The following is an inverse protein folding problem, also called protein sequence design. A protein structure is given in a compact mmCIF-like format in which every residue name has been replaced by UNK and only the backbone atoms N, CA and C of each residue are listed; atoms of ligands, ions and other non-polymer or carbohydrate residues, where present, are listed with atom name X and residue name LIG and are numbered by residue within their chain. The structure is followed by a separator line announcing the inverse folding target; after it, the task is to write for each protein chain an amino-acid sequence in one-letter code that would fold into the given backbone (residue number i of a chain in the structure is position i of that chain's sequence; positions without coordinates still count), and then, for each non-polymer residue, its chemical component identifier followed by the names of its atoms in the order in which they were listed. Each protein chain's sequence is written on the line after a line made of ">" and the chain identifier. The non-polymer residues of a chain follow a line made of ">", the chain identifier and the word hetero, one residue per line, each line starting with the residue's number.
data_IF_711198987998
#
_entry.id   IF_711198987998
#
_cell.length_a   1.000
_cell.length_b   1.000
_cell.length_c   1.000
_cell.angle_alpha   90.00
_cell.angle_beta   90.00
_cell.angle_gamma   90.00
#
_symmetry.space_group_name_H-M   'P 1'
#
loop_
_entity.id
_entity.type
_entity.pdbx_description
1 polymer ?
#
# COMPACT_ATOMS: atom_id res chain seq x y z
N UNK A 1 3.53 35.29 -5.66
CA UNK A 1 3.00 33.87 -6.41
C UNK A 1 3.51 32.78 -6.70
N UNK A 2 5.36 33.00 -6.81
CA UNK A 2 5.78 31.31 -7.08
C UNK A 2 6.40 30.59 -6.01
N UNK A 3 6.31 31.64 -4.33
CA UNK A 3 6.24 30.94 -3.35
C UNK A 3 5.22 30.33 -2.98
N UNK A 4 4.07 30.67 -3.60
CA UNK A 4 2.84 29.68 -2.97
C UNK A 4 2.44 28.48 -4.03
N UNK A 5 3.02 28.51 -5.19
CA UNK A 5 2.78 27.53 -5.91
C UNK A 5 4.63 26.27 -5.14
N UNK A 6 5.38 26.46 -4.74
CA UNK A 6 6.24 25.87 -4.17
C UNK A 6 6.18 25.20 -3.14
N UNK A 7 5.25 26.01 -2.52
CA UNK A 7 4.64 25.20 -1.00
C UNK A 7 3.38 24.72 -0.90
N UNK A 8 2.71 24.51 -2.18
CA UNK A 8 1.63 23.96 -2.68
C UNK A 8 2.20 22.30 -3.02
N UNK A 9 3.45 22.27 -4.05
CA UNK A 9 4.01 21.28 -4.33
C UNK A 9 4.54 20.42 -3.30
N UNK A 10 4.72 21.20 -2.38
CA UNK A 10 5.28 20.15 -1.60
C UNK A 10 4.82 19.30 -0.57
N UNK A 11 3.03 19.99 -0.43
CA UNK A 11 2.08 19.32 0.61
C UNK A 11 1.66 17.83 -0.06
N UNK A 12 2.25 18.11 -1.16
CA UNK A 12 1.54 16.22 -2.36
C UNK A 12 2.54 15.54 -2.20
N UNK A 13 3.62 15.34 -1.82
CA UNK A 13 4.91 14.47 -1.42
C UNK A 13 4.42 13.61 -0.58
N UNK A 14 3.34 14.30 0.45
CA UNK A 14 3.42 13.00 1.75
C UNK A 14 2.43 12.11 1.74
N UNK A 15 2.31 11.14 0.66
CA UNK A 15 2.41 9.79 0.14
C UNK A 15 3.41 8.91 1.00
N UNK A 16 3.36 8.82 2.68
CA UNK A 16 4.30 7.93 3.29
C UNK A 16 4.17 6.62 2.59
N UNK A 17 5.37 5.81 2.53
CA UNK A 17 6.00 4.79 2.04
C UNK A 17 4.64 3.91 2.59
N UNK A 18 4.56 3.82 4.21
CA UNK A 18 3.39 3.12 4.67
C UNK A 18 2.18 3.26 4.24
N UNK A 19 1.28 4.18 4.10
CA UNK A 19 -0.10 4.83 3.30
C UNK A 19 0.08 3.97 2.34
N UNK A 20 1.02 4.39 0.99
CA UNK A 20 0.81 3.71 -0.02
C UNK A 20 0.79 1.78 0.46
N UNK A 21 1.87 1.27 0.82
CA UNK A 21 1.69 -0.27 1.17
C UNK A 21 0.45 -0.34 1.81
N UNK A 22 -0.06 0.27 2.61
CA UNK A 22 -1.47 -0.38 3.17
C UNK A 22 -2.77 0.07 2.61
N UNK A 23 -2.24 0.78 1.59
CA UNK A 23 -3.98 1.43 0.59
C UNK A 23 -3.32 0.19 -0.53
N UNK A 24 -2.47 -0.40 -1.04
CA UNK A 24 -2.06 -1.55 -1.94
C UNK A 24 -2.77 -2.69 -1.06
N UNK A 25 -2.36 -3.08 -0.10
CA UNK A 25 -2.86 -4.21 0.73
C UNK A 25 -4.03 -4.52 0.86
N UNK A 26 -5.17 -2.93 1.25
CA UNK A 26 -6.26 -3.02 1.38
C UNK A 26 -7.29 -3.22 0.10
N UNK A 27 -6.66 -2.47 -0.93
CA UNK A 27 -6.94 -2.63 -2.52
C UNK A 27 -7.42 -4.14 -3.10
N UNK A 28 -5.83 -4.83 -2.60
CA UNK A 28 -5.67 -6.19 -2.84
C UNK A 28 -7.06 -7.09 -2.18
N UNK A 29 -7.19 -7.08 -1.27
CA UNK A 29 -8.78 -7.84 -0.32
C UNK A 29 -9.90 -7.09 -1.04
N UNK A 30 -9.80 -5.92 -1.29
CA UNK A 30 -11.05 -5.90 -1.90
C UNK A 30 -11.56 -6.59 -2.83
N UNK A 31 -10.29 -6.65 -4.18
CA UNK A 31 -10.40 -7.09 -5.13
C UNK A 31 -10.67 -9.01 -5.22
N UNK A 32 -10.15 -9.35 -3.14
CA UNK A 32 -10.23 -10.81 -3.78
C UNK A 32 -11.48 -10.61 -3.36
N UNK A 33 -12.36 -10.16 -2.36
CA UNK A 33 -13.70 -9.68 -1.73
C UNK A 33 -14.84 -9.80 -3.34
N UNK A 34 -14.30 -8.96 -4.36
CA UNK A 34 -15.13 -8.96 -5.62
C UNK A 34 -15.06 -10.18 -6.00
N UNK A 35 -14.43 -11.34 -5.87
CA UNK A 35 -14.47 -12.74 -6.64
C UNK A 35 -15.51 -13.20 -6.76
N UNK A 36 -15.73 -14.31 -7.80
CA UNK A 36 -17.31 -15.17 -7.32
C UNK A 36 -17.08 -16.31 -5.91
N UNK A 37 -18.01 -16.27 -5.41
CA UNK A 37 -18.26 -17.73 -4.04
C UNK A 37 -17.74 -18.77 -4.87
N UNK A 38 -16.75 -18.93 -3.65
CA UNK A 38 -15.53 -20.25 -3.74
C UNK A 38 -14.23 -19.68 -3.79
N UNK A 39 -14.05 -18.66 -4.65
CA UNK A 39 -12.64 -18.11 -5.10
C UNK A 39 -11.92 -17.17 -4.10
N UNK A 40 -13.03 -16.60 -2.97
CA UNK A 40 -12.81 -15.11 -1.93
C UNK A 40 -11.51 -15.81 -1.10
N UNK A 41 -11.87 -17.14 -0.33
CA UNK A 41 -10.34 -17.79 0.28
C UNK A 41 -9.36 -17.73 -0.36
N UNK A 42 -9.33 -18.46 -1.61
CA UNK A 42 -7.94 -18.77 -2.06
C UNK A 42 -7.12 -17.64 -2.76
N UNK A 43 -7.98 -16.71 -3.19
CA UNK A 43 -7.57 -15.39 -3.42
C UNK A 43 -7.49 -14.82 -1.96
N UNK A 44 -7.75 -14.69 -1.06
CA UNK A 44 -6.78 -14.18 0.40
C UNK A 44 -5.99 -15.15 0.94
N UNK A 45 -6.10 -16.08 0.85
CA UNK A 45 -4.44 -16.86 1.44
C UNK A 45 -3.45 -16.07 0.12
N UNK A 46 -3.62 -16.14 -0.63
CA UNK A 46 -2.36 -15.67 -1.53
C UNK A 46 -1.51 -14.02 -1.29
N UNK A 47 -2.16 -13.18 -0.81
CA UNK A 47 -2.27 -11.87 -0.35
C UNK A 47 -0.57 -12.11 0.47
N UNK A 48 -0.71 -10.88 0.89
CA UNK A 48 0.98 -11.10 1.52
C UNK A 48 0.04 -10.07 3.00
N UNK A 49 0.72 -10.62 3.69
CA UNK A 49 -0.03 -10.70 5.53
C UNK A 49 0.69 -9.95 6.00
N UNK A 50 2.08 -8.97 5.86
CA UNK A 50 3.02 -8.57 6.92
C UNK A 50 2.37 -7.53 6.98
N UNK A 51 3.16 -7.23 8.19
CA UNK A 51 2.95 -5.37 8.22
C UNK A 51 3.95 -4.79 7.93
N UNK A 52 3.49 -3.22 7.79
CA UNK A 52 4.67 -2.48 6.92
C UNK A 52 6.23 -2.72 7.47
N UNK A 53 5.97 -2.57 8.89
CA UNK A 53 7.29 -2.97 9.43
C UNK A 53 8.12 -3.95 9.06
N UNK A 54 7.75 -5.09 8.95
CA UNK A 54 8.30 -6.81 8.42
C UNK A 54 9.03 -6.42 6.68
N UNK A 55 7.57 -5.80 6.12
CA UNK A 55 8.29 -5.70 4.79
C UNK A 55 9.17 -4.33 4.82
N UNK A 56 9.24 -3.57 5.32
CA UNK A 56 10.28 -2.47 5.31
C UNK A 56 11.84 -3.61 5.88
N UNK A 57 11.46 -3.72 6.62
CA UNK A 57 12.65 -4.89 7.66
C UNK A 57 13.59 -5.45 6.27
N UNK A 58 12.66 -6.39 6.05
CA UNK A 58 13.42 -7.14 4.55
C UNK A 58 13.80 -6.49 3.58
N UNK A 59 12.67 -5.34 2.83
CA UNK A 59 13.07 -4.27 1.45
C UNK A 59 14.59 -3.78 2.25
N UNK A 60 14.96 -3.53 3.32
CA UNK A 60 15.99 -2.28 3.62
C UNK A 60 17.22 -3.64 3.89
N UNK A 61 16.92 -4.55 4.44
CA UNK A 61 18.23 -6.08 4.49
C UNK A 61 18.19 -6.21 3.23
N UNK A 62 17.40 -6.39 2.19
CA UNK A 62 18.01 -6.49 0.69
C UNK A 62 19.21 -5.74 0.12
N UNK A 63 19.83 -4.24 0.47
CA UNK A 63 20.74 -3.80 0.46
C UNK A 63 22.43 -3.75 0.51
#
# INVERSE_FOLDING_TARGET
>A
MLILFIVLSITMTACTNKAWYEGVKEGAKNNCRSQPPGEVEPCLERLNTKTYEEYEKERSGQK
#
